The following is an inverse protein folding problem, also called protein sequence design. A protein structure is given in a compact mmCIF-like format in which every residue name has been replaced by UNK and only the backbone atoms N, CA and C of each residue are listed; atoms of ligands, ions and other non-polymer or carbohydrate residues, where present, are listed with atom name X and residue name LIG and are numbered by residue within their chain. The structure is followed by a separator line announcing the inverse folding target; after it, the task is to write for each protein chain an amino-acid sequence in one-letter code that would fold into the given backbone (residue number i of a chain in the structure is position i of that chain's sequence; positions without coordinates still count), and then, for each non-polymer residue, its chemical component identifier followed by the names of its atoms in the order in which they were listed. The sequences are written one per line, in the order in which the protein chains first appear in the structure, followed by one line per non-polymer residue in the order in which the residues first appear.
data_IF_874225368053
#
_entry.id   IF_874225368053
#
_cell.length_a   1.000
_cell.length_b   1.000
_cell.length_c   1.000
_cell.angle_alpha   90.00
_cell.angle_beta   90.00
_cell.angle_gamma   90.00
#
_symmetry.space_group_name_H-M   'P 1'
#
loop_
_entity.id
_entity.type
_entity.pdbx_description
1 polymer ?
#
# COMPACT_ATOMS: atom_id res chain seq x y z
N UNK A 1 24.75 1.70 42.52
CA UNK A 1 24.02 0.90 41.95
C UNK A 1 22.79 1.10 41.25
N UNK A 2 22.66 1.59 39.82
CA UNK A 2 21.44 1.39 39.44
C UNK A 2 20.86 0.34 39.05
N UNK A 3 19.88 -0.62 39.78
CA UNK A 3 19.15 -1.51 39.72
C UNK A 3 18.39 -1.39 38.07
N UNK A 4 18.96 -2.38 36.77
CA UNK A 4 18.76 -2.47 35.67
C UNK A 4 17.39 -3.35 36.47
N UNK A 5 16.13 -2.81 36.33
CA UNK A 5 14.53 -3.80 36.62
C UNK A 5 14.50 -3.97 34.52
N UNK A 6 15.09 -4.87 34.78
CA UNK A 6 14.78 -5.61 33.24
C UNK A 6 12.75 -6.19 33.41
N UNK A 7 12.49 -5.30 33.15
CA UNK A 7 11.04 -4.87 32.90
C UNK A 7 10.66 -5.25 31.24
N UNK A 8 11.48 -6.30 30.17
CA UNK A 8 11.20 -6.82 29.50
C UNK A 8 10.59 -7.79 30.29
N UNK A 9 9.20 -7.74 29.64
CA UNK A 9 8.14 -8.76 29.71
C UNK A 9 8.46 -10.22 29.04
N UNK A 10 9.14 -10.74 29.63
CA UNK A 10 9.17 -12.06 28.86
C UNK A 10 8.51 -13.08 29.16
N UNK A 11 7.38 -13.11 28.70
CA UNK A 11 6.26 -14.00 28.62
C UNK A 11 6.45 -14.15 27.01
N UNK A 12 7.19 -15.70 26.72
CA UNK A 12 7.18 -16.17 25.23
C UNK A 12 5.87 -16.18 24.51
N UNK A 13 5.56 -16.08 23.48
CA UNK A 13 4.41 -16.08 22.60
C UNK A 13 3.34 -17.34 22.90
N UNK A 14 1.98 -16.96 23.19
CA UNK A 14 1.23 -17.41 24.19
C UNK A 14 0.52 -17.90 23.09
N UNK A 15 0.64 -17.89 21.21
CA UNK A 15 -0.19 -18.45 20.73
C UNK A 15 0.80 -19.45 19.99
N UNK A 16 -0.20 -21.21 19.94
CA UNK A 16 0.81 -21.92 19.24
C UNK A 16 0.99 -21.88 17.95
N UNK A 17 0.08 -20.76 17.08
CA UNK A 17 0.42 -20.80 15.70
C UNK A 17 1.23 -19.60 15.15
N UNK A 18 1.83 -19.52 16.24
CA UNK A 18 2.78 -17.84 16.36
C UNK A 18 4.20 -18.87 15.81
N UNK A 19 4.58 -18.08 14.60
CA UNK A 19 6.17 -18.50 14.52
C UNK A 19 6.34 -16.99 13.89
N UNK A 20 7.80 -16.49 14.30
CA UNK A 20 8.55 -15.11 13.37
C UNK A 20 8.45 -15.08 12.03
N UNK A 21 8.45 -16.52 11.23
CA UNK A 21 8.25 -16.86 9.70
C UNK A 21 6.80 -16.40 9.20
N UNK A 22 6.07 -17.00 10.00
CA UNK A 22 4.83 -16.87 9.87
C UNK A 22 4.09 -15.50 9.80
N UNK A 23 4.34 -15.37 11.11
CA UNK A 23 4.42 -13.19 11.14
C UNK A 23 4.80 -12.67 10.27
N UNK A 24 6.09 -12.76 9.46
CA UNK A 24 6.34 -12.31 8.63
C UNK A 24 6.24 -12.17 7.73
N UNK A 25 5.59 -13.25 6.91
CA UNK A 25 4.95 -13.43 5.64
C UNK A 25 3.48 -13.02 5.59
N UNK A 26 2.89 -13.22 6.64
CA UNK A 26 1.57 -12.85 6.86
C UNK A 26 1.13 -11.15 6.85
N UNK A 27 2.81 -10.39 7.46
CA UNK A 27 2.84 -9.24 7.29
C UNK A 27 2.61 -8.88 6.13
N UNK A 28 3.81 -9.44 5.60
CA UNK A 28 4.30 -8.57 4.46
C UNK A 28 3.19 -9.03 2.90
N UNK A 29 2.44 -10.41 3.25
CA UNK A 29 1.15 -10.51 2.78
C UNK A 29 -0.24 -9.32 2.83
N UNK A 30 -0.11 -8.62 3.83
CA UNK A 30 -1.42 -7.73 4.05
C UNK A 30 -0.71 -5.98 3.80
N UNK A 31 0.42 -6.21 3.90
CA UNK A 31 1.11 -4.83 3.80
C UNK A 31 1.24 -4.76 1.97
N UNK A 32 0.92 -5.76 1.58
CA UNK A 32 0.56 -5.64 -0.03
C UNK A 32 -0.75 -5.00 -0.20
N UNK A 33 -1.95 -4.74 0.69
CA UNK A 33 -2.92 -4.25 0.71
C UNK A 33 -2.72 -2.80 0.70
N UNK A 34 -3.26 -1.93 -0.47
CA UNK A 34 -3.37 -0.31 -0.08
C UNK A 34 -4.72 -0.08 -0.72
N UNK A 35 -5.33 1.52 -0.41
CA UNK A 35 -6.42 2.00 -1.18
C UNK A 35 -5.52 2.38 -1.68
N UNK A 36 -6.20 2.48 -3.04
CA UNK A 36 -5.78 3.82 -4.32
C UNK A 36 -5.51 5.24 -3.67
N UNK A 37 -4.31 5.72 -4.00
CA UNK A 37 -3.79 6.66 -3.31
C UNK A 37 -4.73 8.23 -3.41
N UNK A 38 -5.95 8.17 -4.53
CA UNK A 38 -6.39 9.20 -5.04
C UNK A 38 -7.18 8.76 -6.71
N UNK A 39 -8.04 9.71 -7.00
CA UNK A 39 -8.69 9.60 -8.05
C UNK A 39 -7.69 9.37 -9.12
N UNK A 40 -7.84 8.25 -10.04
CA UNK A 40 -6.94 7.91 -11.36
C UNK A 40 -7.37 8.58 -12.61
N UNK A 41 -6.09 9.25 -12.67
CA UNK A 41 -5.77 10.10 -14.24
C UNK A 41 -5.10 9.44 -14.93
N UNK A 42 -5.79 9.40 -15.78
CA UNK A 42 -4.94 8.96 -17.39
C UNK A 42 -4.48 9.78 -17.66
N UNK A 43 -2.83 10.61 -17.70
CA UNK A 43 -2.28 11.48 -18.15
C UNK A 43 -1.73 11.23 -19.99
N UNK A 44 -1.59 9.96 -19.91
CA UNK A 44 -0.90 9.51 -21.30
C UNK A 44 -0.74 7.83 -21.15
N UNK A 45 -0.11 6.86 -22.45
CA UNK A 45 0.20 5.85 -22.06
C UNK A 45 1.31 5.56 -21.53
N UNK A 46 0.79 5.11 -19.85
CA UNK A 46 2.44 4.81 -19.51
C UNK A 46 2.44 5.91 -18.49
N UNK A 47 1.58 6.23 -17.67
CA UNK A 47 1.41 7.88 -17.10
C UNK A 47 0.07 7.85 -16.81
N UNK A 48 0.19 7.34 -15.41
CA UNK A 48 -1.24 7.54 -14.26
C UNK A 48 -0.75 8.38 -13.40
N UNK A 49 -1.70 9.26 -12.74
CA UNK A 49 -1.65 10.53 -11.59
C UNK A 49 -2.59 10.13 -10.87
N UNK A 50 -2.90 9.75 -9.27
CA UNK A 50 -3.09 9.57 -8.19
C UNK A 50 -3.40 10.92 -7.50
N UNK A 51 -4.05 11.97 -7.62
CA UNK A 51 -3.34 13.37 -6.91
C UNK A 51 -1.86 13.96 -7.19
N UNK A 52 -1.19 13.86 -5.93
CA UNK A 52 0.50 14.17 -5.82
C UNK A 52 1.24 12.93 -6.76
N UNK A 53 0.73 11.43 -6.92
CA UNK A 53 1.47 10.40 -7.23
C UNK A 53 1.13 10.40 -8.60
N UNK A 54 2.40 10.29 -9.27
CA UNK A 54 2.45 9.86 -10.39
C UNK A 54 2.85 8.17 -10.41
N UNK A 55 2.15 7.72 -11.53
CA UNK A 55 3.26 5.99 -11.65
C UNK A 55 3.42 6.14 -13.28
N UNK A 56 4.94 5.89 -13.42
CA UNK A 56 4.87 5.76 -14.72
C UNK A 56 5.30 4.10 -14.82
N UNK A 57 4.78 3.49 -16.21
CA UNK A 57 4.73 2.35 -16.01
C UNK A 57 4.79 1.73 -17.82
N UNK A 58 4.61 0.76 -18.03
CA UNK A 58 4.90 -0.01 -19.57
C UNK A 58 3.35 -0.29 -19.88
N UNK A 59 2.64 0.10 -20.70
CA UNK A 59 1.40 0.42 -21.28
C UNK A 59 1.59 -0.84 -22.14
N UNK A 60 2.28 -2.17 -22.00
CA UNK A 60 1.74 -3.47 -22.84
C UNK A 60 2.03 -4.24 -22.05
N UNK A 61 1.97 -3.93 -21.11
CA UNK A 61 1.98 -5.14 -19.81
C UNK A 61 0.61 -5.07 -18.91
N UNK A 62 0.56 -6.19 -18.35
CA UNK A 62 -0.66 -6.28 -17.84
C UNK A 62 -1.02 -5.11 -16.91
N UNK A 63 -2.18 -4.65 -15.98
CA UNK A 63 -2.18 -3.61 -15.09
C UNK A 63 -1.18 -3.68 -14.10
N UNK A 64 -0.91 -2.85 -13.67
CA UNK A 64 0.42 -2.65 -12.07
C UNK A 64 -0.10 -3.08 -10.79
N UNK A 65 -1.20 -2.95 -10.81
CA UNK A 65 -2.26 -2.81 -9.86
C UNK A 65 -3.43 -3.64 -9.78
N UNK A 66 -4.15 -4.54 -9.75
CA UNK A 66 -5.18 -4.97 -9.15
C UNK A 66 -6.31 -5.14 -8.11
N UNK A 67 -7.14 -4.74 -8.42
CA UNK A 67 -8.51 -5.01 -7.12
C UNK A 67 -8.88 -6.56 -6.67
N UNK A 68 -8.66 -6.09 -5.64
CA UNK A 68 -9.14 -7.67 -4.87
C UNK A 68 -10.47 -7.45 -4.28
N UNK A 69 -10.71 -8.71 -4.28
CA UNK A 69 -12.08 -9.28 -3.69
C UNK A 69 -12.20 -9.03 -2.18
N UNK A 70 -13.46 -8.83 -1.43
CA UNK A 70 -13.58 -9.32 -0.31
C UNK A 70 -13.06 -10.25 0.22
N UNK A 71 -13.28 -11.30 0.05
CA UNK A 71 -12.67 -13.14 0.11
C UNK A 71 -11.27 -12.73 0.26
N UNK A 72 -10.77 -11.99 -0.96
CA UNK A 72 -8.92 -12.15 -1.23
C UNK A 72 -8.79 -11.08 0.36
N UNK A 73 -9.09 -9.80 0.30
CA UNK A 73 -8.78 -8.76 1.40
C UNK A 73 -9.04 -9.91 3.01
N UNK A 74 -10.03 -10.14 3.23
CA UNK A 74 -10.43 -10.71 4.64
C UNK A 74 -9.92 -11.87 4.49
N UNK A 75 -9.31 -12.91 3.45
CA UNK A 75 -8.41 -13.75 4.12
C UNK A 75 -6.84 -13.30 4.81
N UNK A 76 -6.35 -12.26 4.09
CA UNK A 76 -5.60 -11.81 4.19
C UNK A 76 -5.02 -11.41 5.74
N UNK A 77 -5.96 -10.54 6.01
CA UNK A 77 -6.61 -9.99 7.33
C UNK A 77 -6.33 -11.17 8.21
N UNK A 78 -7.46 -12.25 8.22
CA UNK A 78 -7.26 -13.44 9.21
C UNK A 78 -5.98 -14.15 9.18
N UNK A 79 -5.08 -14.08 8.35
CA UNK A 79 -4.10 -14.55 8.20
C UNK A 79 -3.16 -14.24 9.51
N UNK A 80 -3.32 -13.16 8.98
CA UNK A 80 -2.32 -11.90 10.01
C UNK A 80 -2.85 -12.13 11.25
N UNK A 81 -3.75 -11.98 11.87
CA UNK A 81 -4.41 -12.18 13.36
C UNK A 81 -3.77 -13.59 13.79
N UNK A 82 -4.47 -14.68 12.98
CA UNK A 82 -4.07 -16.10 13.64
C UNK A 82 -2.31 -15.80 13.70
N UNK A 83 -1.66 -15.06 13.19
CA UNK A 83 -0.03 -15.35 13.74
C UNK A 83 0.44 -14.11 14.64
N UNK A 84 -0.58 -13.77 15.39
CA UNK A 84 0.22 -12.77 16.44
C UNK A 84 0.50 -13.49 17.79
N UNK A 85 1.88 -13.49 18.43
CA UNK A 85 2.26 -13.38 19.24
C UNK A 85 1.39 -14.65 20.98
N UNK A 86 0.58 -12.88 21.08
CA UNK A 86 -0.49 -13.25 22.38
C UNK A 86 -1.86 -13.71 21.86
N UNK A 87 -1.83 -15.21 22.17
CA UNK A 87 -3.23 -15.80 21.97
C UNK A 87 -4.58 -15.00 22.22
N UNK A 88 -4.64 -14.55 23.64
CA UNK A 88 -5.97 -13.58 23.63
C UNK A 88 -6.62 -12.87 22.53
N UNK A 89 -5.57 -11.95 21.95
CA UNK A 89 -5.28 -10.80 21.58
C UNK A 89 -5.97 -11.49 19.88
N UNK A 90 -5.24 -12.72 19.69
CA UNK A 90 -5.68 -13.59 17.98
C UNK A 90 -6.57 -13.84 18.14
N UNK A 91 -7.63 -13.93 19.32
CA UNK A 91 -8.98 -14.89 19.52
C UNK A 91 -9.66 -14.01 19.27
N UNK A 92 -10.00 -12.80 19.95
CA UNK A 92 -10.88 -11.80 20.04
C UNK A 92 -10.26 -10.89 18.31
N UNK A 93 -9.49 -10.81 17.75
CA UNK A 93 -8.98 -10.42 16.19
C UNK A 93 -10.15 -11.50 15.48
N UNK A 94 -9.26 -12.19 15.48
CA UNK A 94 -9.53 -13.61 14.32
C UNK A 94 -11.33 -13.39 14.49
N UNK A 95 -11.73 -13.72 15.05
CA UNK A 95 -13.15 -13.81 15.80
C UNK A 95 -14.18 -12.35 15.44
N UNK A 96 -14.15 -11.39 15.11
CA UNK A 96 -14.22 -9.76 14.91
C UNK A 96 -13.82 -9.76 13.15
N UNK A 97 -12.94 -10.16 13.11
CA UNK A 97 -12.71 -10.23 11.59
C UNK A 97 -13.47 -11.29 10.46
N UNK A 98 -13.65 -12.05 11.79
CA UNK A 98 -14.44 -13.50 10.99
C UNK A 98 -15.84 -13.32 10.96
N UNK A 99 -16.54 -12.74 11.92
CA UNK A 99 -17.90 -12.24 12.14
C UNK A 99 -18.16 -11.17 11.31
N UNK A 100 -17.12 -10.36 10.82
CA UNK A 100 -17.88 -9.17 9.43
C UNK A 100 -17.60 -9.78 8.68
N UNK A 101 -16.58 -10.66 8.17
CA UNK A 101 -16.45 -11.52 6.69
C UNK A 101 -17.98 -12.21 6.39
N UNK A 102 -18.21 -12.94 7.61
CA UNK A 102 -19.58 -13.87 7.44
C UNK A 102 -21.01 -13.35 7.33
N UNK A 103 -20.81 -11.74 7.91
CA UNK A 103 -21.72 -10.55 7.67
C UNK A 103 -22.21 -10.77 5.99
N UNK A 104 -21.27 -10.61 4.65
CA UNK A 104 -21.42 -11.36 3.67
C UNK A 104 -21.74 -12.21 3.08
N UNK A 105 -22.94 -12.23 2.31
CA UNK A 105 -23.42 -12.90 1.56
C UNK A 105 -22.39 -13.87 0.51
N UNK A 106 -22.46 -14.98 -0.05
CA UNK A 106 -21.30 -15.70 -0.99
C UNK A 106 -21.14 -14.87 -2.16
N UNK A 107 -22.21 -14.02 -2.52
CA UNK A 107 -21.93 -13.30 -3.94
C UNK A 107 -21.33 -12.11 -3.87
N UNK A 108 -21.60 -11.54 -2.25
CA UNK A 108 -20.72 -10.48 -2.15
C UNK A 108 -19.23 -10.89 -1.82
N UNK A 109 -19.09 -11.56 -0.96
CA UNK A 109 -17.77 -11.93 -0.69
C UNK A 109 -16.46 -12.33 -2.37
N UNK A 110 -17.39 -12.17 -3.25
CA UNK A 110 -15.97 -12.44 -4.60
C UNK A 110 -16.79 -10.76 -5.20
N UNK A 111 -17.31 -10.08 -4.51
CA UNK A 111 -17.05 -8.46 -5.14
C UNK A 111 -16.27 -7.95 -4.92
N UNK A 112 -15.43 -6.92 -5.47
CA UNK A 112 -14.52 -6.62 -5.35
C UNK A 112 -14.83 -5.46 -4.09
N UNK A 113 -13.41 -5.11 -3.33
CA UNK A 113 -13.44 -4.23 -1.92
C UNK A 113 -12.85 -2.84 -2.24
N UNK A 114 -13.30 -2.16 -1.48
CA UNK A 114 -13.49 -0.71 -1.34
C UNK A 114 -13.28 0.11 0.17
N UNK A 115 -12.95 0.81 0.12
CA UNK A 115 -12.63 1.34 1.81
C UNK A 115 -14.03 2.28 1.68
N UNK A 116 -14.10 2.89 2.73
CA UNK A 116 -15.38 3.31 3.37
C UNK A 116 -16.70 2.35 4.15
N UNK A 117 -16.57 1.32 3.90
CA UNK A 117 -17.46 0.93 4.96
C UNK A 117 -17.54 1.15 6.78
N UNK A 118 -18.46 2.14 7.62
CA UNK A 118 -18.22 2.37 8.63
C UNK A 118 -18.61 1.04 9.42
N UNK A 119 -19.22 0.28 8.87
CA UNK A 119 -19.72 -0.73 10.22
C UNK A 119 -18.46 -2.04 9.95
N UNK A 120 -17.60 -1.78 9.18
CA UNK A 120 -16.26 -2.88 8.95
C UNK A 120 -15.17 -2.28 10.09
N UNK A 121 -13.94 -2.94 11.21
CA UNK A 121 -13.16 -2.48 11.70
C UNK A 121 -12.17 -1.95 10.28
N UNK A 122 -12.01 -2.52 9.33
CA UNK A 122 -10.84 -2.69 8.33
C UNK A 122 -11.20 -1.32 7.21
N UNK A 123 -12.91 -0.96 7.42
CA UNK A 123 -12.98 -0.05 6.77
C UNK A 123 -13.46 -0.75 5.17
N UNK A 124 -13.62 -1.90 5.13
CA UNK A 124 -13.84 -2.56 3.54
C UNK A 124 -15.27 -3.31 3.70
N UNK A 125 -15.89 -3.11 2.12
CA UNK A 125 -16.79 -3.42 1.90
C UNK A 125 -16.95 -3.43 0.49
N UNK A 126 -18.38 -3.90 0.15
CA UNK A 126 -18.06 -4.48 -1.56
C UNK A 126 -18.77 -3.06 -2.13
N UNK A 127 -19.43 -1.92 -1.60
CA UNK A 127 -20.23 -1.14 -2.16
C UNK A 127 -19.15 0.23 -2.71
N UNK A 128 -19.33 0.13 -4.19
CA UNK A 128 -18.53 0.65 -4.98
C UNK A 128 -18.28 2.18 -4.75
N UNK A 129 -16.78 2.73 -4.46
CA UNK A 129 -16.77 4.04 -4.98
C UNK A 129 -15.20 4.44 -5.44
N UNK A 130 -14.45 5.73 -5.69
CA UNK A 130 -13.51 5.77 -6.00
C UNK A 130 -11.96 5.11 -4.98
N UNK A 131 -12.26 4.79 -4.47
CA UNK A 131 -11.53 4.15 -3.05
C UNK A 131 -11.16 2.34 -3.24
N UNK A 132 -10.67 1.60 -4.19
CA UNK A 132 -10.87 0.50 -4.24
C UNK A 132 -9.68 -0.23 -3.53
N UNK A 133 -9.49 -1.00 -2.88
CA UNK A 133 -8.55 -2.29 -2.26
C UNK A 133 -7.76 -2.88 -3.33
N UNK A 134 -6.51 -2.55 -3.53
CA UNK A 134 -5.58 -2.63 -4.12
C UNK A 134 -4.26 -3.71 -3.96
N UNK A 135 -3.74 -4.74 -4.65
CA UNK A 135 -2.46 -5.05 -4.05
C UNK A 135 -1.86 -4.80 -5.92
N UNK A 136 -0.11 -5.24 -5.38
CA UNK A 136 0.79 -5.47 -6.76
C UNK A 136 -0.02 -6.14 -7.75
N UNK A 137 -0.06 -6.24 -8.84
CA UNK A 137 -0.06 -7.29 -10.07
C UNK A 137 1.45 -8.25 -9.85
N UNK A 138 1.09 -9.41 -9.73
CA UNK A 138 2.60 -10.64 -9.42
C UNK A 138 2.84 -10.54 -11.22
N UNK A 139 1.98 -10.17 -12.05
CA UNK A 139 1.96 -10.59 -13.73
C UNK A 139 2.46 -9.49 -14.68
N UNK A 140 2.37 -8.19 -13.78
CA UNK A 140 3.47 -7.35 -14.00
C UNK A 140 4.49 -7.34 -14.52
N UNK A 141 5.29 -7.69 -13.46
CA UNK A 141 6.75 -7.75 -13.18
C UNK A 141 7.61 -9.42 -14.56
N UNK A 142 8.37 -8.23 -15.25
CA UNK A 142 9.15 -8.97 -15.80
C UNK A 142 10.36 -9.79 -15.45
N UNK A 143 10.51 -11.05 -14.96
CA UNK A 143 11.86 -11.56 -14.44
C UNK A 143 12.71 -11.70 -15.14
N UNK A 144 12.69 -11.15 -16.43
CA UNK A 144 13.35 -12.14 -18.00
C UNK A 144 14.60 -11.02 -17.94
N UNK A 145 13.93 -9.84 -17.19
CA UNK A 145 14.81 -8.41 -17.70
C UNK A 145 16.17 -8.59 -16.79
N UNK A 146 16.86 -7.55 -17.11
CA UNK A 146 18.47 -7.53 -16.14
C UNK A 146 17.61 -6.70 -14.45
N UNK A 147 18.10 -7.07 -13.58
CA UNK A 147 17.78 -6.49 -12.37
C UNK A 147 18.27 -5.08 -11.94
N UNK A 148 18.83 -4.62 -13.26
CA UNK A 148 19.00 -2.83 -13.16
C UNK A 148 17.74 -2.05 -14.07
N UNK A 149 16.88 -3.06 -14.64
CA UNK A 149 15.53 -2.62 -15.58
C UNK A 149 14.40 -2.27 -14.39
N UNK A 150 14.08 -0.91 -15.25
CA UNK A 150 13.17 0.15 -14.23
C UNK A 150 12.15 -0.70 -14.76
N UNK A 151 10.79 -1.07 -14.30
CA UNK A 151 9.82 -1.62 -14.69
C UNK A 151 8.65 -0.90 -13.98
N UNK A 152 9.03 0.11 -13.11
CA UNK A 152 7.73 0.62 -12.68
C UNK A 152 8.28 2.02 -11.86
N UNK A 153 8.13 3.25 -12.25
CA UNK A 153 8.02 4.14 -10.87
C UNK A 153 7.33 5.03 -10.49
N UNK A 154 7.28 5.22 -8.87
CA UNK A 154 6.37 6.28 -8.55
C UNK A 154 7.03 7.14 -8.06
N UNK A 155 6.50 8.45 -8.27
CA UNK A 155 6.88 9.90 -7.87
C UNK A 155 5.79 10.19 -6.62
N UNK A 156 5.89 10.97 -5.94
CA UNK A 156 5.18 12.00 -5.34
C UNK A 156 5.69 13.51 -5.79
N UNK A 157 4.98 14.47 -6.30
CA UNK A 157 5.13 15.51 -7.02
C UNK A 157 3.86 16.63 -6.39
N UNK A 158 3.77 17.45 -5.63
CA UNK A 158 3.11 18.36 -4.63
C UNK A 158 2.08 19.24 -6.39
N UNK A 159 1.45 19.31 -5.72
CA UNK A 159 0.99 20.45 -7.10
C UNK A 159 1.91 21.71 -7.40
N UNK A 160 2.04 22.49 -8.56
CA UNK A 160 2.70 23.25 -8.61
C UNK A 160 2.58 24.42 -7.67
N UNK A 161 1.71 24.78 -7.26
CA UNK A 161 1.59 25.76 -6.57
C UNK A 161 2.38 25.61 -5.02
N UNK A 162 2.18 24.48 -4.22
CA UNK A 162 3.08 23.91 -3.61
C UNK A 162 4.00 23.61 -3.56
N UNK A 163 4.44 23.29 -4.69
CA UNK A 163 6.43 23.53 -5.03
C UNK A 163 6.83 24.80 -4.80
N UNK A 164 5.99 25.87 -6.04
CA UNK A 164 6.50 27.37 -5.20
C UNK A 164 6.42 27.80 -4.59
N UNK A 165 5.39 27.80 -3.67
CA UNK A 165 5.47 28.50 -2.21
C UNK A 165 6.64 27.54 -1.60
N UNK A 166 6.80 26.40 -1.70
CA UNK A 166 7.96 25.57 -0.88
C UNK A 166 9.62 26.22 -1.16
N UNK A 167 9.53 26.03 -2.55
CA UNK A 167 11.05 26.74 -3.22
C UNK A 167 11.25 28.29 -2.44
N UNK A 168 10.28 28.98 -2.46
CA UNK A 168 10.05 30.29 -2.36
C UNK A 168 10.87 30.38 -1.03
N UNK A 169 9.73 30.00 0.18
CA UNK A 169 10.51 29.74 1.32
C UNK A 169 11.56 29.11 2.43
N UNK A 170 12.09 28.11 0.86
CA UNK A 170 13.61 27.23 1.13
C UNK A 170 14.45 28.59 0.48
N UNK A 171 14.55 29.33 -0.47
CA UNK A 171 15.42 30.45 -0.78
C UNK A 171 15.18 31.59 -0.09
N UNK A 172 14.48 32.10 0.97
CA UNK A 172 14.85 33.06 1.79
C UNK A 172 15.57 32.79 2.74
N UNK A 173 15.19 31.41 3.72
CA UNK A 173 15.69 30.99 4.78
C UNK A 173 17.24 30.18 4.52
N UNK A 174 17.56 30.33 3.05
CA UNK A 174 19.09 29.72 2.62
C UNK A 174 18.63 28.50 2.80
N UNK A 175 17.75 27.52 2.60
CA UNK A 175 17.33 26.07 2.85
C UNK A 175 18.14 25.30 1.69
N UNK A 176 19.26 24.14 1.99
CA UNK A 176 19.36 23.21 0.48
C UNK A 176 18.04 22.49 0.31
N UNK A 177 16.31 22.48 0.66
CA UNK A 177 15.51 21.78 0.41
C UNK A 177 15.10 22.95 -1.22
N UNK A 178 15.68 23.89 -1.60
CA UNK A 178 15.31 24.34 -2.05
C UNK A 178 15.86 23.82 -3.89
N UNK A 179 16.92 23.14 -3.38
CA UNK A 179 17.36 21.94 -4.94
C UNK A 179 16.52 21.04 -5.36
N UNK A 180 15.77 20.31 -4.18
CA UNK A 180 14.93 19.52 -4.30
C UNK A 180 13.44 20.04 -5.11
N UNK A 181 12.75 21.08 -4.55
CA UNK A 181 11.89 22.31 -5.20
C UNK A 181 12.14 22.47 -6.57
N UNK A 182 13.14 22.85 -6.53
CA UNK A 182 13.83 23.02 -8.15
C UNK A 182 13.37 22.51 -8.98
N UNK A 183 14.00 20.88 -8.77
CA UNK A 183 14.13 19.61 -9.43
C UNK A 183 12.35 19.19 -10.16
N UNK A 184 11.70 19.48 -8.38
CA UNK A 184 10.16 19.33 -8.93
C UNK A 184 9.09 19.81 -9.49
N UNK A 185 10.12 21.10 -9.85
CA UNK A 185 9.29 21.99 -10.57
C UNK A 185 9.58 21.91 -11.66
N UNK A 186 11.01 21.96 -12.19
CA UNK A 186 11.53 21.92 -13.27
C UNK A 186 11.02 20.47 -13.87
N UNK A 187 11.23 19.09 -13.57
CA UNK A 187 10.97 18.09 -14.07
C UNK A 187 9.42 17.84 -14.74
N UNK A 188 9.92 17.07 -16.12
CA UNK A 188 8.90 16.93 -17.37
C UNK A 188 9.29 15.14 -16.81
N UNK A 189 7.92 14.89 -16.59
CA UNK A 189 7.58 13.46 -16.14
C UNK A 189 7.49 12.52 -17.62
N UNK A 190 7.31 13.56 -18.36
CA UNK A 190 6.94 12.94 -19.39
C UNK A 190 8.48 12.18 -20.08
N UNK A 191 9.70 12.48 -19.93
CA UNK A 191 11.10 12.30 -19.93
C UNK A 191 11.71 11.24 -19.34
N UNK A 192 10.81 10.66 -18.52
CA UNK A 192 11.17 9.23 -17.83
C UNK A 192 10.55 8.15 -18.34
N UNK A 193 9.34 8.48 -19.26
CA UNK A 193 9.28 7.39 -19.86
C UNK A 193 10.13 6.35 -21.03
N UNK A 194 10.83 6.54 -21.29
CA UNK A 194 12.15 5.87 -22.18
C UNK A 194 12.61 4.85 -21.53
N UNK A 195 13.11 5.43 -19.94
CA UNK A 195 14.01 4.48 -18.84
C UNK A 195 13.19 3.16 -18.52
N UNK A 196 11.45 3.09 -18.80
CA UNK A 196 10.81 2.13 -18.37
C UNK A 196 11.27 0.48 -19.35
N UNK A 197 11.20 -0.44 -18.49
CA UNK A 197 11.81 -1.66 -19.48
C UNK A 197 13.03 -1.65 -20.39
N UNK A 198 13.72 -1.04 -20.36
CA UNK A 198 14.98 -1.02 -20.26
C UNK A 198 16.17 -2.02 -19.56
#
# INVERSE_FOLDING_TARGET
GFNETDFSNASGPTNPAFSEEAMSRATAEVNELFYQPGVKEAIKPGIDRYGEIYVIYNPDRPPYWQQVTIREAYRLLINYWKCIPEKAESDVMVSAVQSEFNRFSEAEKDRYAYFGDPESVYRIGYVKNDTPVLRPNPEYWNKTLPRSAIQIMVLEIPGAEVVKNKMNNCLQVGDGYYYIYRLLDEINISSLLPVIGK
#
